data_IF_517378924439
#
_entry.id   IF_517378924439
#
_cell.length_a   1.000
_cell.length_b   1.000
_cell.length_c   1.000
_cell.angle_alpha   90.00
_cell.angle_beta   90.00
_cell.angle_gamma   90.00
#
_symmetry.space_group_name_H-M   'P 1'
#
loop_
_entity.id
_entity.type
_entity.pdbx_description
1 polymer ?
#
# COMPACT_ATOMS: atom_id res chain seq x y z
N UNK A 1 11.11 -9.40 15.03
CA UNK A 1 10.34 -10.41 14.52
C UNK A 1 10.41 -10.04 12.94
N UNK A 2 10.82 -11.64 12.71
CA UNK A 2 10.06 -12.09 11.38
C UNK A 2 9.05 -12.29 11.16
N UNK A 3 7.84 -11.89 10.68
CA UNK A 3 6.51 -12.80 10.36
C UNK A 3 6.21 -13.71 9.70
N UNK A 4 7.11 -14.43 9.00
CA UNK A 4 7.47 -15.63 8.69
C UNK A 4 7.96 -16.50 9.17
N UNK A 5 8.79 -16.54 10.32
CA UNK A 5 9.04 -16.89 11.72
C UNK A 5 7.66 -17.41 12.21
N UNK A 6 7.03 -18.13 12.10
CA UNK A 6 5.45 -18.40 13.16
C UNK A 6 6.19 -18.48 14.71
N UNK A 7 6.76 -19.32 14.83
CA UNK A 7 7.46 -19.84 16.49
C UNK A 7 7.87 -18.03 17.27
N UNK A 8 8.96 -17.65 16.08
CA UNK A 8 9.44 -16.30 16.64
C UNK A 8 7.81 -14.83 16.76
N UNK A 9 6.79 -15.32 15.85
CA UNK A 9 5.82 -14.61 16.42
C UNK A 9 4.88 -14.86 17.24
N UNK A 10 4.98 -16.31 17.80
CA UNK A 10 4.36 -17.38 18.23
C UNK A 10 4.62 -16.58 20.02
N UNK A 11 6.07 -16.56 20.10
CA UNK A 11 6.58 -15.73 21.88
C UNK A 11 6.02 -14.30 21.70
N UNK A 12 6.02 -13.77 20.56
CA UNK A 12 5.06 -12.30 20.82
C UNK A 12 4.05 -12.35 21.31
N UNK A 13 2.73 -13.29 20.94
CA UNK A 13 1.95 -13.33 21.14
C UNK A 13 1.57 -13.59 22.31
N UNK A 14 2.52 -14.58 23.02
CA UNK A 14 2.49 -15.22 24.51
C UNK A 14 2.63 -14.08 25.08
N UNK A 15 3.59 -13.28 24.90
CA UNK A 15 4.47 -12.03 26.14
C UNK A 15 3.43 -11.39 26.08
N UNK A 16 2.91 -11.04 24.99
CA UNK A 16 1.80 -9.68 24.77
C UNK A 16 0.60 -9.74 24.97
N UNK A 17 -0.38 -9.08 25.29
CA UNK A 17 -1.71 -9.08 25.66
C UNK A 17 -2.09 -7.38 24.89
N UNK A 18 -2.57 -7.77 23.61
CA UNK A 18 -2.80 -6.60 22.37
C UNK A 18 -4.45 -7.02 22.18
N UNK A 19 -5.03 -5.87 21.89
CA UNK A 19 -6.65 -5.93 21.37
C UNK A 19 -6.79 -6.04 19.80
N UNK A 20 -5.48 -5.65 19.52
CA UNK A 20 -5.77 -4.96 17.67
C UNK A 20 -3.82 -5.25 16.79
N UNK A 21 -4.13 -6.02 15.85
CA UNK A 21 -3.27 -5.89 15.08
C UNK A 21 -3.24 -4.91 13.76
N UNK A 22 -1.92 -4.31 13.80
CA UNK A 22 -1.76 -3.44 11.90
C UNK A 22 -1.00 -4.36 11.54
N UNK A 23 -1.05 -4.89 10.16
CA UNK A 23 -0.04 -5.48 9.19
C UNK A 23 0.07 -4.99 8.45
N UNK A 24 1.31 -4.53 8.21
CA UNK A 24 1.83 -3.51 6.93
C UNK A 24 3.35 -4.34 6.52
N UNK A 25 3.22 -5.68 7.27
CA UNK A 25 4.84 -6.35 6.79
C UNK A 25 4.36 -7.49 5.29
N UNK A 26 5.17 -6.53 4.59
CA UNK A 26 5.31 -7.18 3.42
C UNK A 26 5.94 -6.58 2.39
N UNK A 27 6.68 -7.43 1.46
CA UNK A 27 7.42 -6.75 0.12
C UNK A 27 6.52 -5.78 -1.04
N UNK A 28 6.49 -4.85 -1.18
CA UNK A 28 5.77 -3.42 -2.13
C UNK A 28 5.99 -3.21 -3.39
N UNK A 29 7.05 -3.61 -3.89
CA UNK A 29 7.93 -2.90 -5.15
C UNK A 29 6.94 -3.71 -6.35
N UNK A 30 5.97 -3.36 -7.01
CA UNK A 30 5.54 -3.78 -8.38
C UNK A 30 6.13 -4.43 -9.43
N UNK A 31 7.47 -3.81 -9.89
CA UNK A 31 8.60 -4.42 -10.92
C UNK A 31 9.75 -5.54 -10.18
N UNK A 32 9.82 -5.35 -9.02
CA UNK A 32 10.37 -6.41 -8.60
C UNK A 32 9.86 -7.95 -8.21
N UNK A 33 8.53 -7.07 -7.84
CA UNK A 33 7.45 -8.73 -7.73
C UNK A 33 7.30 -9.40 -9.10
N UNK A 34 7.44 -8.93 -10.12
CA UNK A 34 7.26 -9.24 -11.83
C UNK A 34 8.31 -10.25 -11.80
N UNK A 35 9.90 -9.86 -11.73
CA UNK A 35 10.84 -10.09 -11.92
C UNK A 35 11.07 -11.55 -10.94
N UNK A 36 10.79 -11.42 -9.55
CA UNK A 36 10.73 -12.30 -8.07
C UNK A 36 9.48 -12.55 -8.13
N UNK A 37 8.63 -13.50 -8.63
CA UNK A 37 7.00 -13.74 -8.11
C UNK A 37 6.97 -14.52 -6.68
N UNK A 38 7.58 -15.60 -6.32
CA UNK A 38 7.62 -16.58 -5.83
C UNK A 38 8.68 -15.97 -4.03
N UNK A 39 9.30 -15.05 -4.13
CA UNK A 39 9.56 -14.07 -3.56
C UNK A 39 8.60 -13.04 -2.34
N UNK A 40 7.59 -12.96 -3.60
CA UNK A 40 6.41 -12.02 -3.04
C UNK A 40 5.26 -13.17 -2.31
N UNK A 41 5.14 -14.30 -3.22
CA UNK A 41 3.95 -15.03 -2.78
C UNK A 41 4.94 -15.49 -1.27
N UNK A 42 5.66 -16.26 -1.43
CA UNK A 42 6.38 -16.90 0.26
C UNK A 42 5.74 -15.65 1.02
N UNK A 43 6.77 -14.67 1.24
CA UNK A 43 6.72 -13.44 2.35
C UNK A 43 5.19 -12.98 2.37
N UNK A 44 4.53 -12.47 1.79
CA UNK A 44 3.43 -11.64 2.04
C UNK A 44 2.29 -12.53 1.85
N UNK A 45 2.21 -13.82 1.53
CA UNK A 45 1.26 -14.79 2.23
C UNK A 45 1.48 -15.48 3.47
N UNK A 46 2.87 -15.83 3.50
CA UNK A 46 3.08 -16.61 4.65
C UNK A 46 2.82 -15.89 5.98
N UNK A 47 3.57 -14.61 5.77
CA UNK A 47 3.95 -13.96 6.89
C UNK A 47 2.17 -13.30 7.68
N UNK A 48 1.39 -12.88 6.64
CA UNK A 48 -0.11 -12.99 7.01
C UNK A 48 -1.15 -13.97 7.70
N UNK A 49 -0.90 -15.08 7.01
CA UNK A 49 -1.06 -16.22 6.77
C UNK A 49 -1.18 -17.10 8.93
N UNK A 50 0.14 -16.59 9.23
CA UNK A 50 0.90 -16.58 10.50
C UNK A 50 0.34 -15.95 11.85
N UNK A 51 0.00 -14.70 11.06
CA UNK A 51 -0.89 -13.26 12.00
C UNK A 51 -1.76 -14.08 12.32
N UNK A 52 -2.69 -14.42 11.41
CA UNK A 52 -3.92 -14.64 11.18
C UNK A 52 -4.37 -15.97 12.35
N UNK A 53 -3.35 -17.06 12.01
CA UNK A 53 -3.43 -18.45 12.53
C UNK A 53 -3.20 -17.94 14.43
N UNK A 54 -1.96 -17.18 14.61
CA UNK A 54 -2.18 -16.76 15.78
C UNK A 54 -3.34 -15.82 16.27
N UNK A 55 -3.82 -14.94 15.76
CA UNK A 55 -5.14 -14.55 16.34
C UNK A 55 -5.90 -15.13 16.65
N UNK A 56 -6.40 -16.35 15.87
CA UNK A 56 -7.39 -17.23 16.33
C UNK A 56 -7.23 -18.05 17.42
N UNK A 57 -5.62 -18.63 17.37
CA UNK A 57 -4.85 -19.57 18.47
C UNK A 57 -5.21 -18.33 19.76
N UNK A 58 -4.78 -16.77 19.88
CA UNK A 58 -4.82 -16.65 21.18
C UNK A 58 -5.79 -15.62 21.37
N UNK A 59 -7.20 -16.04 20.74
CA UNK A 59 -7.89 -15.34 20.58
C UNK A 59 -8.31 -13.97 20.72
N UNK A 60 -7.35 -13.31 19.78
CA UNK A 60 -7.21 -11.56 19.30
C UNK A 60 -8.20 -11.35 18.33
N UNK A 61 -9.00 -10.47 18.51
CA UNK A 61 -10.04 -9.99 18.13
C UNK A 61 -10.25 -9.29 16.52
N UNK A 62 -9.28 -8.26 16.43
CA UNK A 62 -9.16 -6.95 15.55
C UNK A 62 -7.61 -7.24 14.95
N UNK A 63 -8.26 -7.21 13.13
CA UNK A 63 -6.51 -6.81 12.38
C UNK A 63 -6.87 -5.81 11.36
N UNK A 64 -6.14 -5.18 11.38
CA UNK A 64 -6.34 -4.11 10.04
C UNK A 64 -5.55 -4.62 9.13
N UNK A 65 -5.36 -4.73 7.54
CA UNK A 65 -4.73 -5.27 6.77
C UNK A 65 -4.72 -3.56 5.73
N UNK A 66 -3.23 -3.71 5.31
CA UNK A 66 -2.80 -2.71 4.81
C UNK A 66 -2.85 -3.50 3.54
N UNK A 67 -3.86 -3.21 2.71
CA UNK A 67 -4.04 -3.43 1.39
C UNK A 67 -3.45 -2.59 0.55
N UNK A 68 -4.19 -2.54 -1.08
CA UNK A 68 -3.47 -1.87 -1.73
C UNK A 68 -4.75 -1.56 -2.93
N UNK A 69 -4.98 -0.46 -3.69
CA UNK A 69 -5.48 -0.03 -4.90
C UNK A 69 -5.06 -1.27 -5.91
N UNK A 70 -4.20 -1.79 -5.89
CA UNK A 70 -3.76 -2.31 -7.19
C UNK A 70 -4.65 -4.13 -7.17
N UNK A 71 -5.20 -4.44 -5.83
CA UNK A 71 -6.31 -5.42 -6.16
C UNK A 71 -7.46 -5.04 -6.75
N UNK A 72 -7.59 -3.56 -7.49
CA UNK A 72 -8.44 -3.48 -8.64
C UNK A 72 -8.03 -4.04 -10.14
N UNK A 73 -6.90 -4.09 -10.41
CA UNK A 73 -6.52 -4.18 -11.81
C UNK A 73 -6.60 -3.26 -12.67
N UNK A 74 -6.81 -3.20 -13.75
CA UNK A 74 -7.44 -2.98 -14.48
C UNK A 74 -8.90 -1.99 -14.57
N UNK A 75 -9.25 -1.58 -14.41
CA UNK A 75 -10.68 -1.17 -13.63
C UNK A 75 -11.40 -0.62 -14.91
N UNK A 76 -12.68 -1.04 -15.25
CA UNK A 76 -13.33 -0.74 -16.49
C UNK A 76 -13.85 1.21 -16.38
N UNK A 77 -14.12 1.41 -15.10
CA UNK A 77 -14.43 2.93 -14.86
C UNK A 77 -13.85 3.20 -13.84
N UNK A 78 -13.81 4.57 -13.20
CA UNK A 78 -12.53 5.55 -12.66
C UNK A 78 -13.71 6.53 -12.32
N UNK A 79 -14.11 7.24 -11.14
CA UNK A 79 -12.78 6.32 -9.95
C UNK A 79 -13.25 5.11 -9.91
N UNK A 80 -13.00 4.61 -8.39
CA UNK A 80 -12.96 3.37 -7.99
C UNK A 80 -13.54 3.64 -7.06
N UNK A 81 -14.60 2.80 -6.60
CA UNK A 81 -14.89 2.64 -5.37
C UNK A 81 -14.86 1.09 -4.48
N UNK A 82 -15.31 1.06 -3.83
CA UNK A 82 -14.87 -0.75 -2.47
C UNK A 82 -16.30 -1.63 -3.48
N UNK A 83 -16.85 -1.39 -3.97
CA UNK A 83 -18.04 -1.63 -4.89
C UNK A 83 -17.20 -2.22 -6.36
N UNK A 84 -16.23 -1.48 -7.07
CA UNK A 84 -15.57 -1.94 -7.94
C UNK A 84 -15.30 -2.94 -7.98
N UNK A 85 -15.44 -4.24 -9.21
CA UNK A 85 -15.20 -5.45 -9.36
C UNK A 85 -13.87 -5.15 -9.79
N UNK A 86 -12.94 -6.40 -8.67
CA UNK A 86 -11.45 -6.72 -8.93
C UNK A 86 -11.29 -7.39 -10.05
N UNK A 87 -10.55 -6.97 -11.10
CA UNK A 87 -10.19 -7.67 -11.97
C UNK A 87 -8.98 -8.31 -11.78
N UNK A 88 -8.42 -9.42 -12.86
CA UNK A 88 -6.59 -9.66 -12.55
C UNK A 88 -5.97 -8.97 -12.49
N UNK A 89 -5.15 -8.84 -11.07
CA UNK A 89 -3.61 -8.22 -10.47
C UNK A 89 -2.64 -8.03 -11.83
N UNK A 90 -2.44 -6.72 -12.02
CA UNK A 90 -1.54 -6.14 -13.05
C UNK A 90 0.16 -7.16 -12.97
N UNK A 91 0.39 -7.93 -11.15
CA UNK A 91 1.18 -8.02 -10.71
C UNK A 91 0.97 -8.86 -9.98
N UNK A 92 2.41 -9.78 -9.36
CA UNK A 92 2.51 -10.82 -8.00
C UNK A 92 2.29 -9.88 -7.34
N UNK A 93 2.60 -8.85 -6.99
CA UNK A 93 2.27 -8.22 -5.83
C UNK A 93 0.91 -7.83 -5.25
N UNK A 94 0.11 -7.57 -6.77
CA UNK A 94 -1.19 -6.83 -6.41
C UNK A 94 -1.83 -8.31 -5.73
N UNK A 95 -1.39 -9.42 -6.68
CA UNK A 95 -2.24 -10.80 -6.57
C UNK A 95 -2.31 -10.93 -5.19
N UNK A 96 -0.83 -10.85 -4.42
CA UNK A 96 -0.26 -11.23 -3.08
C UNK A 96 -1.79 -10.42 -2.11
N UNK A 97 -2.15 -8.75 -2.52
CA UNK A 97 -2.55 -8.10 -1.89
C UNK A 97 -4.32 -8.83 -2.31
N UNK A 98 -4.37 -9.10 -3.05
CA UNK A 98 -6.00 -9.79 -3.20
C UNK A 98 -6.78 -11.12 -2.62
N UNK A 99 -5.22 -11.75 -2.83
CA UNK A 99 -5.14 -13.41 -1.92
C UNK A 99 -5.41 -12.95 -0.63
N UNK A 100 -4.45 -11.87 0.16
CA UNK A 100 -4.40 -11.88 1.42
C UNK A 100 -5.94 -11.14 1.61
N UNK A 101 -6.64 -10.41 1.13
CA UNK A 101 -7.96 -9.91 1.32
C UNK A 101 -9.01 -11.05 1.51
N UNK A 102 -9.05 -12.16 0.50
CA UNK A 102 -9.61 -13.48 0.09
C UNK A 102 -9.41 -14.20 1.43
N UNK A 103 -8.50 -14.50 2.05
CA UNK A 103 -8.04 -15.24 3.00
C UNK A 103 -8.37 -14.14 4.57
N UNK A 104 -8.11 -12.76 4.44
CA UNK A 104 -9.01 -12.18 5.81
C UNK A 104 -10.73 -12.12 5.81
N UNK A 105 -11.25 -12.31 4.36
CA UNK A 105 -12.72 -12.12 4.87
C UNK A 105 -13.05 -14.14 5.25
N UNK A 106 -12.31 -14.90 4.52
CA UNK A 106 -12.98 -16.38 5.08
C UNK A 106 -12.39 -16.71 6.32
N UNK A 107 -10.96 -15.81 7.17
CA UNK A 107 -10.81 -15.68 8.75
C UNK A 107 -11.72 -15.55 9.20
N UNK A 108 -12.68 -14.22 8.94
CA UNK A 108 -13.37 -13.33 9.51
C UNK A 108 -14.93 -14.16 9.67
N UNK A 109 -15.06 -14.47 8.35
CA UNK A 109 -16.39 -15.60 8.23
C UNK A 109 -16.67 -16.72 9.11
N UNK A 110 -15.14 -17.28 8.85
CA UNK A 110 -15.00 -18.52 9.82
C UNK A 110 -15.02 -18.39 11.65
N UNK A 111 -13.97 -17.79 12.01
CA UNK A 111 -13.80 -17.51 13.31
C UNK A 111 -14.55 -16.81 14.00
N UNK A 112 -15.26 -16.97 14.65
CA UNK A 112 -16.66 -16.14 15.79
C UNK A 112 -15.80 -15.45 16.37
N UNK A 113 -15.85 -13.76 16.41
CA UNK A 113 -15.36 -12.81 17.37
C UNK A 113 -14.17 -12.14 16.45
N UNK A 114 -13.47 -12.79 15.48
CA UNK A 114 -12.13 -11.92 14.91
C UNK A 114 -13.07 -11.02 13.56
N UNK A 115 -12.66 -9.39 13.47
CA UNK A 115 -12.99 -8.66 12.80
C UNK A 115 -11.65 -8.39 11.95
N UNK A 116 -11.99 -7.70 10.65
CA UNK A 116 -10.99 -7.41 10.05
C UNK A 116 -11.21 -6.11 9.54
N UNK A 117 -10.11 -5.47 9.19
CA UNK A 117 -10.76 -4.24 8.23
C UNK A 117 -9.19 -4.40 7.05
N UNK A 118 -9.60 -3.82 5.64
CA UNK A 118 -8.78 -3.85 4.63
C UNK A 118 -8.97 -2.56 4.47
N UNK A 119 -7.39 -1.82 4.33
CA UNK A 119 -7.20 -0.61 3.63
C UNK A 119 -7.16 -0.35 2.34
N UNK A 120 -7.71 -0.13 1.29
CA UNK A 120 -7.00 0.08 0.01
C UNK A 120 -6.92 1.12 -0.27
N UNK A 121 -5.29 1.16 -0.09
CA UNK A 121 -3.95 2.40 -0.10
C UNK A 121 -3.80 2.57 -1.44
N UNK A 122 -3.56 4.10 -2.21
CA UNK A 122 -3.64 4.90 -3.04
C UNK A 122 -2.17 5.09 -3.49
N UNK A 123 -1.77 6.09 -3.18
CA UNK A 123 -0.45 6.47 -3.37
C UNK A 123 -0.03 7.39 -2.34
N UNK A 124 0.59 6.98 -0.89
CA UNK A 124 0.97 7.84 0.15
C UNK A 124 2.41 8.47 -0.13
N UNK A 125 2.12 9.55 -0.28
CA UNK A 125 3.11 10.69 -0.07
C UNK A 125 3.43 11.14 1.84
N UNK A 126 4.75 12.12 1.20
CA UNK A 126 4.71 13.41 2.47
C UNK A 126 5.43 12.96 3.47
N UNK A 127 5.64 13.99 4.41
CA UNK A 127 6.23 13.08 6.13
C UNK A 127 5.63 13.69 6.89
N UNK A 128 5.62 13.62 8.13
CA UNK A 128 5.18 14.46 9.59
C UNK A 128 5.62 15.36 9.45
N UNK A 129 4.59 16.56 9.87
CA UNK A 129 4.97 18.44 9.61
C UNK A 129 6.23 18.46 10.72
N UNK A 130 6.53 17.48 11.53
CA UNK A 130 7.77 17.41 12.32
C UNK A 130 9.08 17.62 11.85
N UNK A 131 9.50 16.87 10.72
CA UNK A 131 10.39 16.57 10.34
C UNK A 131 11.18 15.43 10.40
N UNK A 132 10.91 14.89 12.17
CA UNK A 132 11.25 14.11 12.44
C UNK A 132 11.22 12.67 11.93
N UNK A 133 10.24 12.66 10.58
CA UNK A 133 9.65 11.15 10.59
C UNK A 133 9.74 11.44 8.95
N UNK A 134 10.40 10.42 8.00
CA UNK A 134 9.96 10.68 6.41
C UNK A 134 9.85 9.43 6.12
N UNK A 135 10.27 9.28 4.46
CA UNK A 135 10.54 7.60 3.89
C UNK A 135 11.65 7.98 3.49
N UNK A 136 12.47 6.80 3.77
CA UNK A 136 13.65 6.87 3.93
C UNK A 136 14.34 5.51 3.11
N UNK A 137 14.13 5.17 2.36
CA UNK A 137 14.12 3.71 1.84
C UNK A 137 15.06 3.46 1.65
N UNK A 138 15.72 1.76 1.43
CA UNK A 138 17.11 1.39 1.54
C UNK A 138 17.51 0.92 0.49
N UNK A 139 18.59 1.63 -0.08
CA UNK A 139 19.11 1.58 -1.53
C UNK A 139 18.43 2.16 -2.51
N UNK A 140 18.10 2.14 -3.67
CA UNK A 140 17.21 2.65 -4.68
C UNK A 140 16.00 3.30 -4.12
N UNK A 141 15.07 4.14 -4.08
CA UNK A 141 13.51 4.55 -3.71
C UNK A 141 13.12 3.55 -5.33
N UNK A 142 11.79 2.92 -5.32
CA UNK A 142 11.16 1.76 -6.32
C UNK A 142 9.68 3.17 -5.94
N UNK A 143 9.40 4.57 -5.58
CA UNK A 143 8.66 5.34 -5.41
C UNK A 143 9.09 6.67 -5.35
N UNK A 144 8.26 7.52 -6.61
CA UNK A 144 8.63 8.28 -6.71
C UNK A 144 8.91 9.55 -6.02
N UNK A 145 8.34 9.78 -4.99
CA UNK A 145 8.58 10.94 -4.26
C UNK A 145 9.57 10.73 -3.38
N UNK A 146 10.26 9.62 -3.19
CA UNK A 146 11.58 9.68 -2.49
C UNK A 146 12.75 10.15 -3.49
N UNK A 147 12.55 9.69 -4.61
CA UNK A 147 13.62 9.61 -5.76
C UNK A 147 14.04 11.13 -5.87
N UNK A 148 12.27 11.71 -6.27
CA UNK A 148 12.82 13.02 -6.47
C UNK A 148 13.08 14.22 -5.04
N UNK A 149 12.41 13.88 -3.91
CA UNK A 149 13.42 14.51 -2.86
C UNK A 149 14.93 13.87 -2.84
N UNK A 150 15.28 12.80 -3.55
CA UNK A 150 16.75 12.50 -3.24
C UNK A 150 18.04 12.99 -4.70
N UNK A 151 16.99 13.12 -5.65
CA UNK A 151 17.34 13.78 -6.95
C UNK A 151 17.78 15.36 -6.36
N UNK A 152 16.65 15.90 -5.90
CA UNK A 152 16.64 17.48 -5.20
C UNK A 152 17.85 17.71 -4.28
N UNK A 153 18.26 16.42 -3.70
CA UNK A 153 19.10 16.65 -2.71
C UNK A 153 20.51 16.46 -2.90
N UNK A 154 20.79 16.16 -4.56
CA UNK A 154 21.67 15.73 -5.30
C UNK A 154 22.33 14.13 -4.79
N UNK A 155 21.74 13.47 -4.34
CA UNK A 155 22.19 12.14 -4.24
C UNK A 155 21.92 11.27 -5.05
N UNK A 156 21.13 11.77 -5.92
CA UNK A 156 20.71 11.21 -7.33
C UNK A 156 20.97 12.08 -8.89
N UNK A 157 21.35 11.43 -9.72
CA UNK A 157 22.41 12.42 -10.65
C UNK A 157 20.66 12.82 -11.68
N UNK A 158 19.95 12.23 -11.91
CA UNK A 158 18.75 12.30 -13.22
C UNK A 158 17.39 11.44 -12.47
N UNK A 159 15.95 12.18 -12.51
CA UNK A 159 14.94 11.25 -12.48
C UNK A 159 14.67 10.78 -13.45
N UNK A 160 14.26 9.44 -13.53
CA UNK A 160 13.62 8.40 -14.82
C UNK A 160 11.76 8.93 -14.81
N UNK A 161 10.83 9.22 -15.49
CA UNK A 161 9.82 9.02 -15.75
C UNK A 161 9.69 8.42 -16.75
N UNK A 162 8.73 7.62 -16.54
CA UNK A 162 8.49 5.89 -17.24
C UNK A 162 7.04 6.08 -18.09
N UNK A 163 7.45 6.47 -19.11
CA UNK A 163 6.41 6.78 -20.32
C UNK A 163 6.22 8.02 -20.19
N UNK A 164 5.36 8.72 -21.41
CA UNK A 164 4.69 9.96 -22.01
C UNK A 164 3.82 9.83 -23.35
N UNK A 165 3.62 8.22 -23.18
CA UNK A 165 2.20 8.00 -24.36
C UNK A 165 1.14 7.72 -23.73
N UNK A 166 0.84 7.40 -22.57
CA UNK A 166 -0.47 6.98 -22.01
C UNK A 166 -1.47 8.39 -22.45
N UNK A 167 -2.76 7.41 -22.44
CA UNK A 167 -3.89 8.78 -23.29
C UNK A 167 -4.69 9.40 -21.68
N UNK A 168 -3.43 10.65 -20.86
CA UNK A 168 -3.55 11.31 -20.08
C UNK A 168 -3.35 13.21 -21.16
N UNK A 169 -3.65 13.67 -20.01
CA UNK A 169 -3.54 14.93 -20.20
C UNK A 169 -2.04 15.59 -20.70
N UNK A 170 -1.08 14.76 -19.97
CA UNK A 170 0.62 15.25 -19.95
C UNK A 170 1.33 14.03 -20.94
N UNK A 171 0.39 13.05 -21.14
CA UNK A 171 0.69 11.62 -21.42
C UNK A 171 1.40 10.79 -20.19
N UNK A 172 1.42 10.94 -18.93
CA UNK A 172 2.24 10.47 -18.06
C UNK A 172 1.53 9.95 -17.12
N UNK A 173 1.54 8.93 -16.42
CA UNK A 173 0.55 8.16 -15.35
C UNK A 173 -0.13 8.99 -14.49
N UNK A 174 -1.37 8.87 -14.66
CA UNK A 174 -2.54 9.54 -13.28
C UNK A 174 -2.25 8.77 -12.10
N UNK A 175 -2.24 9.31 -11.35
CA UNK A 175 -2.03 8.29 -9.29
C UNK A 175 -2.61 9.38 -8.35
N UNK A 176 -4.16 8.71 -7.57
CA UNK A 176 -3.92 9.08 -5.98
C UNK A 176 -3.43 9.35 -5.44
N UNK A 177 -2.62 10.95 -5.19
CA UNK A 177 -2.17 10.73 -4.01
C UNK A 177 -2.49 11.01 -2.43
N UNK A 178 -1.95 10.88 -1.38
CA UNK A 178 -2.31 10.66 -0.20
C UNK A 178 -1.68 11.83 0.99
N UNK A 179 -1.67 12.01 1.69
CA UNK A 179 -0.73 12.76 2.38
C UNK A 179 -0.60 11.26 4.11
N UNK A 180 0.64 11.36 3.47
CA UNK A 180 1.11 10.02 4.96
C UNK A 180 0.46 10.27 6.50
N UNK A 181 0.24 11.60 6.44
CA UNK A 181 -0.54 11.84 8.20
C UNK A 181 -2.13 11.50 8.26
N UNK A 182 -2.72 11.76 6.96
CA UNK A 182 -4.00 11.01 6.75
C UNK A 182 -4.22 10.06 6.74
N UNK A 183 -3.26 9.23 6.07
CA UNK A 183 -3.20 7.66 5.58
C UNK A 183 -3.16 6.94 7.59
N UNK A 184 -2.36 7.51 8.33
CA UNK A 184 -2.03 7.41 9.40
C UNK A 184 -3.08 7.70 10.25
N UNK A 185 -3.90 8.73 10.05
CA UNK A 185 -5.23 9.38 11.14
C UNK A 185 -6.22 8.09 10.32
N UNK A 186 -6.25 7.69 9.14
CA UNK A 186 -7.61 6.76 8.68
C UNK A 186 -6.84 5.21 9.77
N UNK A 187 -6.21 4.76 9.74
CA UNK A 187 -5.48 3.89 10.66
C UNK A 187 -6.29 3.34 11.98
N UNK A 188 -5.61 4.56 12.73
CA UNK A 188 -6.26 5.37 14.30
C UNK A 188 -7.83 4.89 13.86
N UNK A 189 -8.67 5.87 12.89
CA UNK A 189 -9.91 5.73 12.76
C UNK A 189 -10.58 4.33 12.63
N UNK A 190 -9.73 3.19 11.78
CA UNK A 190 -10.10 1.99 11.50
C UNK A 190 -9.85 1.24 13.10
N UNK A 191 -9.35 1.21 13.67
CA UNK A 191 -8.78 0.70 14.88
C UNK A 191 -10.18 0.61 15.93
N UNK A 192 -9.91 2.41 15.84
CA UNK A 192 -11.11 3.04 16.75
C UNK A 192 -12.30 2.14 16.54
N UNK A 193 -12.91 1.86 15.04
CA UNK A 193 -14.22 1.14 14.87
C UNK A 193 -14.35 -0.05 14.92
N UNK A 194 -13.09 -1.14 15.03
CA UNK A 194 -13.00 -2.09 15.11
C UNK A 194 -13.04 -2.34 16.76
N UNK A 195 -12.46 -1.77 17.26
CA UNK A 195 -12.55 -1.82 19.40
C UNK A 195 -13.92 -1.05 19.98
N UNK A 196 -14.14 -0.52 19.18
CA UNK A 196 -15.57 0.53 20.02
C UNK A 196 -16.63 -0.28 19.01
N UNK A 197 -16.88 -1.70 18.59
CA UNK A 197 -17.52 -2.61 18.27
C UNK A 197 -18.80 -1.78 17.18
N UNK A 198 -18.29 -0.74 16.01
CA UNK A 198 -18.87 -0.01 15.14
C UNK A 198 -18.85 -0.36 14.10
N UNK A 199 -18.11 -1.69 13.64
CA UNK A 199 -18.23 -2.25 12.71
C UNK A 199 -19.66 -3.01 12.29
N UNK A 200 -20.26 -2.92 10.57
CA UNK A 200 -21.39 -3.52 10.59
C UNK A 200 -21.33 -5.11 10.02
N UNK A 201 -19.86 -5.85 9.53
CA UNK A 201 -19.77 -6.81 9.71
C UNK A 201 -18.58 -7.25 9.74
N UNK A 202 -18.27 -8.32 9.98
CA UNK A 202 -17.39 -8.73 10.22
C UNK A 202 -16.09 -9.06 8.90
N UNK A 203 -16.10 -7.99 8.43
CA UNK A 203 -14.84 -7.82 7.29
C UNK A 203 -15.50 -6.26 6.65
N UNK A 204 -14.78 -5.46 6.72
CA UNK A 204 -14.97 -4.05 6.02
C UNK A 204 -13.94 -3.97 5.28
N UNK A 205 -14.41 -2.98 3.90
CA UNK A 205 -13.49 -2.60 3.03
C UNK A 205 -12.89 -1.10 3.03
N UNK A 206 -12.05 -0.64 3.13
CA UNK A 206 -12.08 1.10 3.02
C UNK A 206 -11.20 1.40 1.92
N UNK A 207 -11.49 2.19 0.61
CA UNK A 207 -10.46 2.89 -0.18
C UNK A 207 -10.09 4.50 0.48
N UNK A 208 -8.35 4.47 0.69
CA UNK A 208 -8.47 5.62 1.25
C UNK A 208 -7.40 6.19 0.05
N UNK A 209 -7.87 7.10 -0.51
CA UNK A 209 -7.12 8.18 -1.26
C UNK A 209 -7.85 9.50 -1.14
N UNK A 210 -7.43 10.67 -2.45
CA UNK A 210 -8.21 11.69 -2.11
C UNK A 210 -9.61 12.07 -3.12
N UNK A 211 -9.60 10.86 -4.27
CA UNK A 211 -10.60 10.80 -5.06
C UNK A 211 -9.85 12.25 -6.13
N UNK A 212 -8.54 12.59 -6.14
CA UNK A 212 -8.33 13.32 -7.05
C UNK A 212 -7.12 13.26 -7.46
N UNK A 213 -6.90 12.70 -8.75
CA UNK A 213 -5.95 12.26 -9.45
C UNK A 213 -4.78 13.24 -9.49
N UNK A 214 -3.05 12.87 -9.72
CA UNK A 214 -2.27 13.76 -10.32
C UNK A 214 -1.82 13.19 -11.57
N UNK A 215 -0.99 13.53 -12.12
CA UNK A 215 0.04 13.08 -12.63
C UNK A 215 1.28 12.93 -12.83
N UNK A 216 2.26 12.21 -13.32
CA UNK A 216 3.69 11.81 -12.61
C UNK A 216 4.41 12.93 -12.68
N UNK A 217 3.91 14.03 -14.01
CA UNK A 217 4.81 15.30 -14.62
C UNK A 217 4.10 16.34 -13.74
N UNK A 218 3.01 16.45 -13.63
CA UNK A 218 2.00 17.17 -12.94
C UNK A 218 3.16 17.60 -11.15
N UNK A 219 3.02 16.25 -10.53
CA UNK A 219 3.69 16.27 -9.15
C UNK A 219 5.46 16.67 -9.32
N UNK A 220 6.14 16.07 -10.39
CA UNK A 220 7.42 16.78 -10.37
C UNK A 220 7.34 18.54 -10.54
N UNK A 221 6.45 18.63 -11.24
CA UNK A 221 5.88 20.52 -11.84
C UNK A 221 5.64 21.11 -10.34
N UNK A 222 5.00 20.39 -9.51
CA UNK A 222 4.72 20.45 -8.65
C UNK A 222 5.86 20.97 -7.51
N UNK A 223 6.65 20.12 -7.13
CA UNK A 223 7.59 20.09 -5.90
C UNK A 223 8.95 21.22 -6.99
N UNK A 224 8.59 21.08 -8.15
CA UNK A 224 10.13 21.80 -8.31
C UNK A 224 9.56 23.67 -7.84
N UNK A 225 8.02 23.74 -8.20
CA UNK A 225 7.57 25.03 -8.14
C UNK A 225 7.58 25.20 -6.94
N UNK A 226 7.02 24.38 -5.68
CA UNK A 226 7.46 24.75 -4.12
C UNK A 226 8.46 24.76 -3.55
N UNK A 227 9.50 24.42 -4.00
CA UNK A 227 10.89 24.01 -3.74
C UNK A 227 12.05 25.03 -4.37
N UNK A 228 11.38 26.14 -5.24
CA UNK A 228 12.36 27.05 -6.23
C UNK A 228 13.27 26.28 -6.75
N UNK A 229 13.49 25.44 -7.45
CA UNK A 229 14.48 24.52 -7.71
C UNK A 229 13.83 23.51 -9.00
N UNK A 230 14.77 23.49 -10.01
CA UNK A 230 14.64 22.88 -11.15
C UNK A 230 15.62 21.25 -11.30
N UNK A 231 14.75 20.29 -11.58
CA UNK A 231 14.80 18.82 -10.92
C UNK A 231 15.45 18.35 -12.29
N UNK A 232 16.52 17.96 -12.45
CA UNK A 232 17.20 16.72 -13.48
C UNK A 232 16.41 15.34 -13.66
N UNK A 233 15.15 15.74 -14.65
CA UNK A 233 14.43 14.18 -14.71
C UNK A 233 15.37 14.05 -16.65
N UNK A 234 14.47 12.73 -16.98
CA UNK A 234 14.46 12.47 -18.19
C UNK A 234 13.25 11.65 -18.57
N UNK A 235 12.32 11.46 -19.41
CA UNK A 235 11.62 10.50 -19.95
C UNK A 235 12.32 9.25 -20.61
N UNK A 236 11.97 8.22 -19.88
CA UNK A 236 12.02 6.64 -20.70
C UNK A 236 10.77 6.11 -20.79
N UNK A 237 11.11 5.02 -21.76
CA UNK A 237 9.78 3.85 -22.06
C UNK A 237 9.43 3.63 -20.61
N UNK A 238 7.96 2.62 -21.19
CA UNK A 238 7.12 2.64 -19.90
C UNK A 238 7.53 1.54 -18.72
N UNK A 239 7.37 1.69 -18.06
CA UNK A 239 7.89 0.46 -17.02
C UNK A 239 6.78 -0.83 -16.93
N UNK A 240 7.01 -2.18 -17.19
CA UNK A 240 6.08 -3.40 -16.88
C UNK A 240 5.43 -3.08 -15.62
N UNK A 241 4.32 -3.52 -15.62
CA UNK A 241 3.20 -3.45 -14.86
C UNK A 241 2.52 -2.02 -14.25
N UNK A 242 3.12 -1.17 -15.36
CA UNK A 242 2.63 0.57 -14.89
C UNK A 242 0.87 0.17 -15.61
N UNK A 243 0.16 0.98 -14.75
CA UNK A 243 -1.43 1.15 -15.45
C UNK A 243 -1.40 2.53 -15.48
N UNK A 244 -1.99 3.28 -16.81
CA UNK A 244 -2.47 4.33 -17.04
C UNK A 244 -3.10 5.14 -15.80
N UNK A 245 -3.65 4.60 -14.89
CA UNK A 245 -4.58 5.68 -14.05
C UNK A 245 -5.17 4.73 -12.65
N UNK A 246 -5.09 4.91 -11.54
CA UNK A 246 -5.48 4.23 -10.69
C UNK A 246 -5.65 5.50 -9.19
#
# INVERSE_FOLDING_TARGET
VDTCDEAALRRVFEKYDFGSVIHFAAYKAVGESVAEPLKYYRNNLASFMNVCALMKEFGRPNILFSSSATVYGEPDTLPVTEQTPRKPATSPYGNTKQMAEDILHDCCAAYEGLHGIALRYFNPIGAHPSALIGELPRGVPQNLVPYITQTAAGLRECLSIFGDDYDTPDGTCLRDYIDVVDLAKAHVAAVDRMTQRRMKEAYEIFNIGTGTPVSVLELVKGFERANGLTLNYKIVGRRAGDVKAV
#
